data_IF_541943138923
#
_entry.id   IF_541943138923
#
_cell.length_a   1.000
_cell.length_b   1.000
_cell.length_c   1.000
_cell.angle_alpha   90.00
_cell.angle_beta   90.00
_cell.angle_gamma   90.00
#
_symmetry.space_group_name_H-M   'P 1'
#
loop_
_entity.id
_entity.type
_entity.pdbx_description
1 polymer ?
#
# COMPACT_ATOMS: atom_id res chain seq x y z
N UNK A 1 11.23 -20.77 -13.08
CA UNK A 1 11.13 -20.08 -14.10
C UNK A 1 12.08 -19.05 -14.11
N UNK A 2 13.07 -18.27 -14.60
CA UNK A 2 13.14 -17.14 -14.88
C UNK A 2 12.40 -16.60 -15.93
N UNK A 3 11.72 -15.45 -15.60
CA UNK A 3 11.22 -14.10 -16.16
C UNK A 3 12.26 -13.45 -16.97
N UNK A 4 12.02 -12.92 -18.50
CA UNK A 4 13.09 -12.16 -19.38
C UNK A 4 13.25 -11.30 -18.59
N UNK A 5 13.95 -10.01 -18.91
CA UNK A 5 14.18 -9.03 -18.49
C UNK A 5 13.11 -8.15 -19.41
N UNK A 6 12.53 -8.19 -20.52
CA UNK A 6 11.39 -7.38 -21.03
C UNK A 6 10.46 -7.62 -20.29
N UNK A 7 9.82 -8.91 -19.81
CA UNK A 7 8.77 -9.52 -18.95
C UNK A 7 8.98 -8.86 -16.94
N UNK A 8 10.16 -8.38 -17.07
CA UNK A 8 10.35 -7.71 -15.51
C UNK A 8 10.11 -6.05 -15.95
N UNK A 9 10.49 -5.60 -16.82
CA UNK A 9 9.84 -4.03 -17.35
C UNK A 9 8.63 -4.26 -17.78
N UNK A 10 7.88 -5.01 -17.91
CA UNK A 10 6.37 -5.23 -18.17
C UNK A 10 5.62 -5.39 -16.70
N UNK A 11 6.25 -6.14 -15.96
CA UNK A 11 5.90 -6.86 -14.84
C UNK A 11 5.82 -6.27 -13.35
N UNK A 12 5.55 -4.75 -13.37
CA UNK A 12 6.04 -3.26 -12.34
C UNK A 12 6.72 -3.69 -11.51
N UNK A 13 6.57 -3.03 -9.97
CA UNK A 13 7.57 -2.91 -9.13
C UNK A 13 7.67 -4.41 -8.36
N UNK A 14 8.96 -4.85 -8.04
CA UNK A 14 9.28 -5.92 -7.57
C UNK A 14 9.08 -5.94 -6.43
N UNK A 15 7.82 -5.89 -4.99
CA UNK A 15 7.91 -5.49 -3.79
C UNK A 15 8.53 -7.04 -3.12
N UNK A 16 9.45 -7.38 -2.29
CA UNK A 16 10.17 -8.26 -1.63
C UNK A 16 10.49 -7.95 -0.34
N UNK A 17 9.52 -8.40 0.86
CA UNK A 17 10.56 -8.60 1.92
C UNK A 17 10.61 -9.76 2.50
N UNK A 18 11.17 -9.94 3.46
CA UNK A 18 11.88 -11.16 4.21
C UNK A 18 10.87 -12.50 4.35
N UNK A 19 9.77 -11.54 4.46
CA UNK A 19 8.77 -12.55 5.12
C UNK A 19 7.04 -12.23 3.96
N UNK A 20 6.82 -11.40 3.81
CA UNK A 20 6.13 -11.00 2.56
C UNK A 20 5.87 -10.95 1.16
N UNK A 21 5.92 -10.83 0.52
CA UNK A 21 5.79 -10.92 -0.79
C UNK A 21 4.79 -9.68 -1.33
N UNK A 22 4.66 -8.42 -2.22
CA UNK A 22 3.86 -8.32 -3.06
C UNK A 22 2.99 -8.63 -4.01
N UNK A 23 2.46 -8.95 -4.43
CA UNK A 23 1.65 -10.16 -5.68
C UNK A 23 0.76 -8.94 -6.64
N UNK A 24 1.00 -8.70 -7.24
CA UNK A 24 -0.01 -7.28 -8.32
C UNK A 24 -1.30 -8.01 -8.40
N UNK A 25 -2.36 -7.44 -7.65
CA UNK A 25 -4.00 -7.65 -7.46
C UNK A 25 -4.37 -7.57 -9.15
N UNK A 26 -5.55 -8.58 -9.47
CA UNK A 26 -6.09 -9.12 -10.70
C UNK A 26 -7.36 -9.54 -9.87
N UNK A 27 -8.53 -9.05 -11.37
CA UNK A 27 -10.03 -9.82 -10.40
C UNK A 27 -10.11 -11.28 -9.39
N UNK A 28 -9.18 -12.24 -10.10
CA UNK A 28 -9.22 -13.35 -9.10
C UNK A 28 -9.02 -13.09 -7.54
N UNK A 29 -8.57 -12.21 -7.01
CA UNK A 29 -7.62 -11.97 -5.80
C UNK A 29 -9.11 -10.67 -5.31
N UNK A 30 -9.90 -10.72 -6.14
CA UNK A 30 -10.85 -9.73 -5.04
C UNK A 30 -11.44 -10.12 -3.57
N UNK A 31 -11.54 -11.70 -3.71
CA UNK A 31 -12.26 -12.10 -2.50
C UNK A 31 -11.07 -11.97 -1.23
N UNK A 32 -9.90 -12.18 -1.80
CA UNK A 32 -8.59 -12.11 -0.84
C UNK A 32 -8.71 -10.89 -0.33
N UNK A 33 -8.49 -9.63 -1.34
CA UNK A 33 -8.79 -7.91 -1.01
C UNK A 33 -9.94 -7.90 0.07
N UNK A 34 -11.05 -8.10 -0.26
CA UNK A 34 -12.10 -8.57 0.49
C UNK A 34 -11.98 -8.73 1.94
N UNK A 35 -11.67 -10.05 1.60
CA UNK A 35 -11.15 -11.09 3.34
C UNK A 35 -10.22 -9.95 4.10
N UNK A 36 -9.49 -9.28 3.41
CA UNK A 36 -8.00 -8.13 4.09
C UNK A 36 -9.12 -7.26 4.36
N UNK A 37 -9.92 -6.21 3.94
CA UNK A 37 -10.54 -5.19 4.10
C UNK A 37 -11.70 -5.48 5.98
N UNK A 38 -12.69 -6.35 5.27
CA UNK A 38 -13.75 -7.23 6.68
C UNK A 38 -12.50 -7.73 7.49
N UNK A 39 -11.15 -8.00 7.80
CA UNK A 39 -10.10 -8.38 8.73
C UNK A 39 -9.60 -6.71 9.55
N UNK A 40 -9.80 -6.21 9.14
CA UNK A 40 -9.49 -4.71 9.56
C UNK A 40 -10.31 -3.38 9.88
N UNK A 41 -11.71 -3.84 10.21
CA UNK A 41 -12.40 -2.69 10.68
C UNK A 41 -12.64 -1.64 11.49
N UNK A 42 -11.25 -1.62 12.09
CA UNK A 42 -10.79 -0.44 12.97
C UNK A 42 -9.98 0.27 11.55
N UNK A 43 -9.80 0.50 10.79
CA UNK A 43 -8.80 0.87 9.98
C UNK A 43 -10.48 1.83 9.19
N UNK A 44 -11.38 1.16 8.57
CA UNK A 44 -12.10 1.38 8.07
C UNK A 44 -13.58 2.68 8.77
N UNK A 45 -13.62 2.30 10.31
CA UNK A 45 -14.05 3.25 10.89
C UNK A 45 -13.57 4.32 11.43
N UNK A 46 -12.38 4.41 11.42
CA UNK A 46 -11.09 5.45 11.78
C UNK A 46 -11.13 6.27 10.22
N UNK A 47 -10.43 5.75 9.16
CA UNK A 47 -10.64 6.61 7.91
C UNK A 47 -11.82 7.20 7.02
N UNK A 48 -12.59 5.94 7.25
CA UNK A 48 -14.16 6.17 6.26
C UNK A 48 -15.16 6.44 7.32
N UNK A 49 -14.94 6.09 8.38
CA UNK A 49 -16.52 5.97 9.30
C UNK A 49 -17.20 5.57 9.38
N UNK A 50 -17.34 4.43 8.82
CA UNK A 50 -17.86 3.37 8.15
C UNK A 50 -17.35 1.64 8.02
N UNK A 51 -18.37 0.78 8.30
CA UNK A 51 -17.28 -0.37 7.54
C UNK A 51 -17.47 -0.57 6.20
N UNK A 52 -16.27 -1.31 5.62
CA UNK A 52 -16.18 -1.49 4.17
C UNK A 52 -17.45 -2.12 3.52
N UNK A 53 -18.10 -1.74 2.29
CA UNK A 53 -18.78 -2.37 1.97
C UNK A 53 -18.41 -3.70 1.26
N UNK A 54 -19.63 -4.60 1.09
CA UNK A 54 -19.26 -6.26 0.08
C UNK A 54 -18.88 -5.99 -0.94
N UNK A 55 -18.73 -5.42 -1.56
CA UNK A 55 -17.99 -4.89 -2.93
C UNK A 55 -16.77 -3.67 -3.12
N UNK A 56 -16.22 -3.58 -2.09
CA UNK A 56 -15.40 -2.26 -1.71
C UNK A 56 -13.80 -2.82 -2.55
N UNK A 57 -13.93 -4.14 -2.38
CA UNK A 57 -12.33 -4.66 -2.96
C UNK A 57 -12.85 -4.90 -4.93
N UNK A 58 -14.01 -4.98 -5.27
CA UNK A 58 -13.96 -4.71 -6.88
C UNK A 58 -13.97 -3.88 -7.15
N UNK A 59 -14.38 -2.61 -6.36
CA UNK A 59 -14.63 -1.47 -6.78
C UNK A 59 -13.03 -0.66 -6.71
N UNK A 60 -12.01 -1.08 -5.67
CA UNK A 60 -10.02 -0.71 -5.61
C UNK A 60 -9.71 -1.43 -7.47
N UNK A 61 -10.35 -2.91 -7.65
CA UNK A 61 -10.10 -3.46 -8.70
C UNK A 61 -10.14 -2.71 -10.16
N UNK A 62 -11.13 -2.17 -10.19
CA UNK A 62 -12.07 -1.71 -11.05
C UNK A 62 -11.34 -0.46 -10.92
N UNK A 63 -10.96 0.65 -10.43
CA UNK A 63 -10.81 1.84 -10.51
C UNK A 63 -9.39 1.45 -11.12
N UNK A 64 -8.40 0.80 -10.50
CA UNK A 64 -7.03 0.27 -10.89
C UNK A 64 -6.52 -0.21 -12.01
N UNK A 65 -8.12 -0.88 -12.84
CA UNK A 65 -8.05 -1.08 -14.36
C UNK A 65 -7.86 -0.19 -15.27
N UNK A 66 -8.40 1.23 -14.65
CA UNK A 66 -8.28 2.22 -16.00
C UNK A 66 -7.87 3.38 -15.38
N UNK A 67 -6.80 3.37 -14.32
CA UNK A 67 -5.19 3.94 -14.56
C UNK A 67 -4.38 3.09 -14.05
N UNK A 68 -3.57 3.56 -15.13
CA UNK A 68 -1.94 2.86 -15.80
C UNK A 68 -1.62 3.60 -14.42
N UNK A 69 -1.12 4.16 -14.18
CA UNK A 69 -0.25 4.89 -12.81
C UNK A 69 -0.80 3.85 -10.98
N UNK A 70 -1.85 3.71 -11.15
CA UNK A 70 -2.40 2.81 -9.70
C UNK A 70 -1.89 1.11 -9.90
N UNK A 71 -1.09 1.07 -8.88
CA UNK A 71 -1.15 -0.58 -8.60
C UNK A 71 -1.73 -0.79 -7.30
N UNK A 72 -2.20 -2.11 -7.37
CA UNK A 72 -2.66 -2.55 -6.07
C UNK A 72 -2.36 -3.96 -6.39
N UNK A 73 -1.34 -4.18 -5.11
CA UNK A 73 -0.84 -5.37 -4.36
C UNK A 73 -1.78 -6.29 -3.28
N UNK A 74 -1.68 -7.36 -3.29
CA UNK A 74 -1.79 -8.53 -1.83
C UNK A 74 -0.81 -8.43 -1.33
N UNK A 75 -0.66 -8.66 -0.44
CA UNK A 75 0.60 -9.14 0.44
C UNK A 75 0.17 -10.65 1.25
N UNK A 76 1.41 -11.58 0.73
CA UNK A 76 1.19 -13.02 1.16
C UNK A 76 2.66 -13.50 1.67
N UNK A 77 2.27 -14.07 2.73
CA UNK A 77 3.58 -14.66 3.23
C UNK A 77 3.94 -15.55 2.71
N UNK A 78 5.64 -15.49 2.59
CA UNK A 78 6.54 -16.69 1.95
C UNK A 78 6.22 -17.82 2.37
N UNK A 79 6.08 -17.72 3.64
CA UNK A 79 5.89 -19.16 3.92
C UNK A 79 4.61 -19.91 3.95
N UNK A 80 3.26 -19.39 2.73
CA UNK A 80 2.27 -19.73 2.62
C UNK A 80 0.83 -19.39 2.90
N UNK A 81 -0.18 -19.77 2.98
CA UNK A 81 -1.92 -18.78 3.39
C UNK A 81 -2.06 -17.89 2.88
N UNK A 82 -3.12 -17.16 3.43
CA UNK A 82 -4.25 -16.68 3.36
C UNK A 82 -3.15 -15.36 2.92
N UNK A 83 -3.86 -13.96 1.95
CA UNK A 83 -3.14 -12.64 1.96
C UNK A 83 -3.56 -12.20 3.39
N UNK A 84 -2.69 -11.18 3.75
CA UNK A 84 -2.54 -10.69 5.25
C UNK A 84 -2.90 -9.35 5.29
N UNK A 85 -2.54 -8.74 4.10
CA UNK A 85 -3.13 -7.21 3.66
C UNK A 85 -3.03 -6.97 2.38
N UNK A 86 -2.88 -5.83 1.95
CA UNK A 86 -3.49 -4.98 0.66
C UNK A 86 -2.06 -3.98 0.73
N UNK A 87 -1.37 -3.37 -0.37
CA UNK A 87 -0.83 -2.45 -0.51
C UNK A 87 -1.79 -1.66 -1.86
N UNK A 88 -2.16 0.18 -1.94
CA UNK A 88 -2.17 0.34 -3.11
C UNK A 88 -1.04 1.92 -3.29
N UNK A 89 -0.96 1.64 -4.63
CA UNK A 89 0.66 2.72 -4.60
C UNK A 89 -0.29 3.86 -6.36
N UNK A 90 -0.29 5.15 -6.13
CA UNK A 90 -0.41 5.88 -6.94
C UNK A 90 1.41 6.42 -7.79
N UNK A 91 1.66 5.95 -8.87
CA UNK A 91 2.59 5.95 -9.34
C UNK A 91 2.18 7.53 -10.15
N UNK A 92 4.02 8.54 -9.96
CA UNK A 92 3.84 9.88 -10.68
C UNK A 92 2.94 10.44 -10.04
N UNK A 93 2.49 10.79 -8.87
CA UNK A 93 1.77 11.63 -7.69
C UNK A 93 2.09 12.05 -6.72
N UNK A 94 2.07 13.70 -6.42
CA UNK A 94 1.13 14.57 -7.12
C UNK A 94 2.22 14.37 -8.46
N UNK A 95 3.22 14.24 -8.45
CA UNK A 95 4.14 14.74 -9.71
C UNK A 95 4.59 13.40 -10.09
N UNK A 96 5.69 13.65 -11.50
CA UNK A 96 6.71 12.75 -11.93
C UNK A 96 7.69 12.57 -10.88
N UNK A 97 7.88 11.10 -10.91
CA UNK A 97 9.19 10.84 -9.70
C UNK A 97 8.47 11.29 -7.93
N UNK A 98 7.45 11.04 -7.96
CA UNK A 98 6.71 11.00 -6.18
C UNK A 98 5.52 9.45 -6.87
N UNK A 99 5.43 8.82 -5.80
CA UNK A 99 5.04 7.82 -5.58
C UNK A 99 3.81 7.97 -4.38
N UNK A 100 3.08 7.70 -4.11
CA UNK A 100 2.28 8.00 -3.13
C UNK A 100 1.48 6.48 -2.60
N UNK A 101 1.81 6.14 -1.53
CA UNK A 101 0.88 4.87 -0.80
C UNK A 101 -0.73 5.72 -0.49
N UNK A 102 -1.57 4.77 -1.41
CA UNK A 102 -2.89 5.13 -1.35
C UNK A 102 -3.58 4.32 0.18
N UNK A 103 -3.38 3.72 0.21
CA UNK A 103 -3.39 2.29 1.16
C UNK A 103 -2.54 1.55 1.55
N UNK A 104 -2.44 1.31 2.78
CA UNK A 104 -1.65 0.11 3.38
C UNK A 104 -1.93 -0.36 4.63
N UNK A 105 -2.48 -1.92 4.54
CA UNK A 105 -3.46 -2.27 5.26
C UNK A 105 -3.60 -3.86 5.90
N UNK A 106 -3.32 -4.21 7.10
CA UNK A 106 -3.01 -5.45 7.34
C UNK A 106 -4.27 -5.87 8.13
N UNK A 107 -4.79 -7.48 8.07
CA UNK A 107 -5.63 -7.38 9.20
C UNK A 107 -5.52 -7.60 10.40
N UNK A 108 -6.43 -6.98 11.38
CA UNK A 108 -6.07 -6.72 12.81
C UNK A 108 -5.16 -8.31 13.63
N UNK A 109 -5.34 -9.23 13.08
CA UNK A 109 -4.88 -10.67 13.37
C UNK A 109 -3.42 -10.55 13.03
N UNK A 110 -2.78 -9.61 11.97
CA UNK A 110 -1.36 -9.67 11.56
C UNK A 110 -0.92 -8.29 11.56
N UNK A 111 -1.42 -8.05 13.11
CA UNK A 111 -0.96 -6.11 12.95
C UNK A 111 0.14 -6.67 14.10
N UNK A 112 0.82 -5.63 14.63
CA UNK A 112 1.77 -5.54 15.70
C UNK A 112 2.95 -6.69 15.68
N UNK A 113 3.36 -7.31 14.37
CA UNK A 113 4.29 -7.80 14.03
C UNK A 113 5.43 -7.80 13.15
N UNK A 114 5.56 -6.43 12.59
CA UNK A 114 6.58 -5.67 11.96
C UNK A 114 6.35 -5.46 10.11
N UNK A 115 5.17 -6.32 9.82
CA UNK A 115 4.65 -6.02 8.28
C UNK A 115 4.99 -4.93 8.25
N UNK A 116 4.11 -3.86 8.87
CA UNK A 116 4.01 -2.88 8.11
C UNK A 116 5.89 -2.08 7.49
N UNK A 117 6.55 -1.79 8.41
CA UNK A 117 7.64 -1.56 8.85
C UNK A 117 8.14 -2.15 7.70
N UNK A 118 8.23 -3.78 7.12
CA UNK A 118 9.11 -4.75 6.45
C UNK A 118 8.47 -4.24 5.11
N UNK A 119 7.21 -3.88 4.86
CA UNK A 119 6.11 -3.72 3.73
C UNK A 119 7.17 -2.12 2.98
N UNK A 120 7.16 -1.68 3.60
CA UNK A 120 7.37 -0.13 3.57
C UNK A 120 9.07 0.09 3.23
N UNK A 121 9.92 -0.75 4.10
CA UNK A 121 10.98 -0.85 3.30
C UNK A 121 11.49 -1.49 1.88
N UNK A 122 10.77 -2.80 1.52
CA UNK A 122 10.47 -3.46 0.52
C UNK A 122 10.38 -2.32 -0.57
N UNK A 123 9.19 -1.70 -0.47
CA UNK A 123 8.55 -0.83 -1.14
C UNK A 123 9.46 0.88 -1.53
N UNK A 124 10.24 1.08 -0.51
CA UNK A 124 11.00 2.16 -1.13
C UNK A 124 12.19 1.83 -1.36
N UNK A 125 12.38 0.51 -1.29
CA UNK A 125 13.45 -0.24 -2.60
C UNK A 125 13.26 -0.65 -3.64
N UNK A 126 12.09 -0.98 -3.70
CA UNK A 126 11.98 -1.08 -5.24
C UNK A 126 11.61 0.20 -6.24
N UNK A 127 10.53 1.31 -5.40
CA UNK A 127 10.59 2.62 -5.84
C UNK A 127 11.71 3.67 -6.01
N UNK A 128 13.47 3.41 -5.30
CA UNK A 128 14.05 3.34 -5.90
C UNK A 128 14.81 3.03 -6.57
N UNK A 129 14.54 1.74 -6.80
CA UNK A 129 15.28 1.26 -8.31
C UNK A 129 14.63 1.22 -9.22
N UNK A 130 13.31 1.88 -9.53
CA UNK A 130 12.28 2.29 -10.19
C UNK A 130 12.99 3.80 -11.00
N UNK A 131 13.80 4.47 -10.25
CA UNK A 131 14.09 5.53 -10.28
C UNK A 131 12.99 6.71 -9.61
N UNK A 132 11.89 6.34 -8.65
CA UNK A 132 11.30 7.31 -8.04
C UNK A 132 12.08 8.21 -6.78
N UNK A 133 12.17 9.41 -7.06
CA UNK A 133 12.50 10.16 -5.90
C UNK A 133 11.84 10.50 -4.28
N UNK A 134 10.28 10.17 -4.02
CA UNK A 134 9.93 10.39 -3.42
C UNK A 134 8.92 9.51 -2.73
N UNK A 135 8.76 9.23 -1.95
CA UNK A 135 7.44 8.47 -1.36
C UNK A 135 6.68 9.31 -0.53
N UNK A 136 5.35 9.29 -0.82
CA UNK A 136 4.07 10.52 0.17
C UNK A 136 3.22 9.53 0.45
N UNK A 137 2.08 9.40 1.85
CA UNK A 137 0.92 9.35 2.05
C UNK A 137 0.25 10.35 2.64
N UNK A 138 -0.98 10.05 3.01
CA UNK A 138 -1.95 10.99 3.65
C UNK A 138 -2.34 10.23 4.93
N UNK A 139 -2.39 10.86 5.98
CA UNK A 139 -3.24 10.31 7.07
C UNK A 139 -4.14 11.07 7.86
N UNK A 140 -5.34 10.74 8.11
CA UNK A 140 -6.62 11.38 8.92
C UNK A 140 -5.85 11.52 10.47
N UNK A 141 -6.13 13.23 10.80
CA UNK A 141 -5.62 13.80 11.93
C UNK A 141 -6.35 13.09 13.12
N UNK A 142 -6.91 12.16 13.42
CA UNK A 142 -7.56 11.28 14.35
C UNK A 142 -6.81 9.99 14.33
N UNK A 143 -6.05 9.63 13.58
CA UNK A 143 -5.38 8.30 13.23
C UNK A 143 -3.76 8.68 14.15
N UNK A 144 -4.01 8.98 15.56
CA UNK A 144 -2.24 9.36 15.94
C UNK A 144 -1.87 8.13 15.72
N UNK A 145 -2.28 6.53 15.79
CA UNK A 145 -0.65 5.73 15.87
C UNK A 145 -0.30 5.33 14.15
N UNK A 146 -1.18 5.77 13.30
CA UNK A 146 -0.47 5.85 11.78
C UNK A 146 0.39 6.93 11.86
N UNK A 147 0.16 8.22 12.23
CA UNK A 147 0.71 9.60 12.64
C UNK A 147 2.66 8.94 12.94
N UNK A 148 2.34 8.53 14.13
CA UNK A 148 3.60 7.62 14.57
C UNK A 148 4.16 6.60 13.95
N UNK A 149 3.68 5.85 13.60
CA UNK A 149 4.23 4.82 12.54
C UNK A 149 5.07 5.36 11.25
N UNK A 150 4.41 6.20 10.72
CA UNK A 150 4.79 6.75 9.99
C UNK A 150 6.65 7.45 9.93
N UNK A 151 6.05 8.47 11.23
CA UNK A 151 7.00 9.58 11.68
C UNK A 151 8.50 8.77 11.92
N UNK A 152 8.25 7.22 13.14
CA UNK A 152 8.80 6.13 12.97
C UNK A 152 9.77 6.21 12.13
N UNK A 153 9.17 5.73 10.49
CA UNK A 153 9.80 5.38 9.70
C UNK A 153 10.90 6.33 8.57
N UNK A 154 10.59 7.69 9.43
CA UNK A 154 11.53 8.33 8.68
C UNK A 154 10.71 9.83 7.56
N UNK A 155 9.39 9.28 7.79
CA UNK A 155 7.81 10.16 7.30
C UNK A 155 8.32 11.51 7.81
N UNK A 156 8.05 13.04 7.07
CA UNK A 156 8.05 13.91 7.64
C UNK A 156 6.73 14.52 6.98
N UNK A 157 6.17 15.88 7.91
CA UNK A 157 4.82 16.66 7.22
C UNK A 157 5.94 17.50 6.29
N UNK A 158 4.86 17.59 5.05
CA UNK A 158 5.18 18.24 3.99
C UNK A 158 3.74 19.20 3.97
N UNK A 159 2.73 19.04 4.26
CA UNK A 159 1.37 19.53 4.13
C UNK A 159 0.21 19.03 5.16
N UNK A 160 -0.70 19.79 4.78
CA UNK A 160 -1.90 19.36 5.02
C UNK A 160 -3.62 20.05 4.20
N UNK A 161 -4.65 18.78 4.03
CA UNK A 161 -5.42 19.03 3.32
C UNK A 161 -6.20 19.42 4.25
N UNK A 162 -7.31 20.39 3.45
CA UNK A 162 -9.14 20.38 3.94
C UNK A 162 -9.06 19.07 4.65
N UNK A 163 -9.92 19.58 5.72
CA UNK A 163 -10.57 18.29 6.61
C UNK A 163 -9.91 16.95 7.41
N UNK A 164 -8.62 17.93 7.94
CA UNK A 164 -8.05 17.38 9.06
C UNK A 164 -7.43 15.75 8.68
N UNK A 165 -6.83 15.92 7.25
CA UNK A 165 -5.64 15.28 6.76
C UNK A 165 -4.43 16.03 6.90
N UNK A 166 -3.37 15.08 7.18
CA UNK A 166 -1.63 15.77 7.16
C UNK A 166 -1.11 14.54 5.71
N UNK A 167 -0.58 15.20 5.41
CA UNK A 167 0.61 14.90 4.65
C UNK A 167 1.86 14.90 5.34
N UNK A 168 2.35 13.18 4.54
CA UNK A 168 3.65 12.69 4.74
C UNK A 168 4.59 12.31 3.37
N UNK A 169 6.00 12.54 3.62
CA UNK A 169 6.89 12.40 2.26
C UNK A 169 8.21 12.31 3.11
N UNK A 170 8.47 11.39 2.46
CA UNK A 170 10.04 10.73 2.66
C UNK A 170 10.69 10.60 1.24
N UNK A 171 11.88 11.33 1.14
CA UNK A 171 13.11 11.08 0.26
C UNK A 171 13.31 10.12 -0.12
N UNK A 172 13.15 9.22 -1.57
CA UNK A 172 14.08 7.89 -1.70
C UNK A 172 15.51 8.42 -1.86
N UNK A 173 16.43 7.19 -1.73
CA UNK A 173 17.65 7.09 -2.19
C UNK A 173 17.90 5.86 -3.03
#
# INVERSE_FOLDING_TARGET
MTFSQAEIEDAGLAIDGPRLRAVPAEGKHAGQIQSCFEGAPDYFARTEGRLPGPDAAIHLLADAEVDDHRKVFILVPRAGGPAVGVLDLHLDYPEPGTAQIGLLLFREACQGLGYGKETTAATEAALSRAGYRALRLSVVDENVEAKQFWERLGFAIVGRLDRGVTVYEKALQ
#
